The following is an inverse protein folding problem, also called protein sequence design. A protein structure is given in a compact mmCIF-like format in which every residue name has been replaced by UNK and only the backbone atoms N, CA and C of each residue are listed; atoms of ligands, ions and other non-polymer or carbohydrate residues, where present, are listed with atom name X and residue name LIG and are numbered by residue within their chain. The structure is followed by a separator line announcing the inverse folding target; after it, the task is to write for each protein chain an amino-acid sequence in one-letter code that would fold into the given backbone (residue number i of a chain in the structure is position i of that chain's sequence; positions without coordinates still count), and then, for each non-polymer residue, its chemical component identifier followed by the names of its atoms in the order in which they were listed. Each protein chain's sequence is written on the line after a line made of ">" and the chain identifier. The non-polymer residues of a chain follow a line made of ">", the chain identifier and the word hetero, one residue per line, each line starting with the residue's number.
data_IF_210329993822
#
_entry.id   IF_210329993822
#
_cell.length_a   1.000
_cell.length_b   1.000
_cell.length_c   1.000
_cell.angle_alpha   90.00
_cell.angle_beta   90.00
_cell.angle_gamma   90.00
#
_symmetry.space_group_name_H-M   'P 1'
#
loop_
_entity.id
_entity.type
_entity.pdbx_description
1 polymer ?
#
# COMPACT_ATOMS: atom_id res chain seq x y z
N UNK A 1 -7.39 -15.59 -21.10
CA UNK A 1 -7.21 -14.44 -20.52
C UNK A 1 -6.12 -14.54 -19.58
N UNK A 2 -5.10 -13.11 -19.73
CA UNK A 2 -3.72 -13.70 -19.53
C UNK A 2 -3.99 -14.11 -17.73
N UNK A 3 -3.33 -15.38 -17.55
CA UNK A 3 -2.59 -15.40 -16.16
C UNK A 3 -1.13 -14.94 -16.09
N UNK A 4 -1.37 -13.76 -15.91
CA UNK A 4 -0.28 -12.73 -14.99
C UNK A 4 -0.23 -13.56 -13.97
N UNK A 5 0.50 -13.99 -13.74
CA UNK A 5 1.12 -14.58 -12.54
C UNK A 5 2.42 -13.48 -12.60
N UNK A 6 1.84 -12.30 -12.09
CA UNK A 6 2.82 -11.74 -10.85
C UNK A 6 3.01 -12.03 -9.62
N UNK A 7 3.63 -12.97 -9.35
CA UNK A 7 4.62 -13.72 -8.54
C UNK A 7 5.62 -12.41 -7.82
N UNK A 8 5.09 -11.63 -6.86
CA UNK A 8 5.86 -10.62 -6.68
C UNK A 8 6.95 -11.00 -5.76
N UNK A 9 7.86 -10.95 -6.56
CA UNK A 9 8.94 -11.27 -6.37
C UNK A 9 9.77 -10.04 -5.15
N UNK A 10 9.49 -10.58 -4.18
CA UNK A 10 9.73 -8.38 -3.28
C UNK A 10 11.40 -7.79 -4.17
N UNK A 11 12.38 -9.03 -4.69
CA UNK A 11 13.08 -7.65 -5.63
C UNK A 11 12.60 -6.82 -6.81
N UNK A 12 10.99 -7.39 -7.14
CA UNK A 12 10.36 -6.56 -8.76
C UNK A 12 9.39 -5.26 -7.65
N UNK A 13 9.19 -5.98 -6.49
CA UNK A 13 7.58 -5.20 -5.63
C UNK A 13 8.36 -3.49 -5.82
N UNK A 14 7.20 -2.52 -5.98
CA UNK A 14 7.32 -1.33 -5.42
C UNK A 14 7.56 -1.12 -3.68
N UNK A 15 8.13 -0.17 -2.97
CA UNK A 15 8.00 -0.13 -2.06
C UNK A 15 7.54 1.18 -1.62
N UNK A 16 6.46 1.48 0.07
CA UNK A 16 5.53 2.56 -0.06
C UNK A 16 6.63 3.78 -0.63
N UNK A 17 7.99 3.75 0.15
CA UNK A 17 8.91 4.74 -0.46
C UNK A 17 9.07 5.21 -2.24
N UNK A 18 8.14 4.33 -2.76
CA UNK A 18 8.27 4.59 -4.44
C UNK A 18 6.87 5.62 -4.48
N UNK A 19 6.02 5.43 -3.52
CA UNK A 19 4.60 6.10 -3.56
C UNK A 19 4.90 7.23 -3.00
N UNK A 20 5.21 7.59 -1.91
CA UNK A 20 5.86 8.35 -1.13
C UNK A 20 7.22 8.66 -0.62
N UNK A 21 8.27 9.17 -1.30
CA UNK A 21 9.43 9.52 -1.62
C UNK A 21 10.00 10.20 -0.49
N UNK A 22 9.45 10.73 -0.11
CA UNK A 22 9.48 12.12 1.09
C UNK A 22 7.91 11.77 2.09
N UNK A 23 8.54 12.02 3.48
CA UNK A 23 7.34 12.17 4.00
C UNK A 23 7.08 13.03 4.33
N UNK A 24 5.24 13.65 3.85
CA UNK A 24 4.66 14.93 4.45
C UNK A 24 5.05 15.39 5.56
N UNK A 25 5.00 16.77 5.52
CA UNK A 25 5.67 17.14 6.74
C UNK A 25 3.73 17.37 7.71
N UNK A 26 3.98 17.50 9.02
CA UNK A 26 3.47 17.56 10.08
C UNK A 26 1.99 18.23 10.05
N UNK A 27 1.96 19.24 9.28
CA UNK A 27 1.00 20.39 8.75
C UNK A 27 0.02 20.10 7.45
N UNK A 28 0.90 19.19 6.56
CA UNK A 28 0.07 18.26 5.23
C UNK A 28 -0.33 17.22 6.40
N UNK A 29 0.27 16.57 6.97
CA UNK A 29 -0.90 15.03 7.06
C UNK A 29 -0.71 14.78 8.80
N UNK A 30 -1.67 15.77 9.57
CA UNK A 30 -1.57 15.76 11.13
C UNK A 30 -1.72 14.65 11.58
N UNK A 31 -1.05 14.06 12.56
CA UNK A 31 -1.68 12.49 13.77
C UNK A 31 -2.99 12.81 13.84
N UNK A 32 -3.45 11.37 14.33
CA UNK A 32 -4.74 10.93 14.62
C UNK A 32 -5.15 11.95 15.74
N UNK A 33 -4.77 11.83 16.55
CA UNK A 33 -4.68 12.67 17.80
C UNK A 33 -5.31 14.09 17.79
N UNK A 34 -4.68 14.97 16.72
CA UNK A 34 -4.75 16.14 16.24
C UNK A 34 -6.13 16.27 14.93
N UNK A 35 -5.88 15.54 14.23
CA UNK A 35 -6.92 15.59 13.11
C UNK A 35 -8.38 14.83 13.51
N UNK A 36 -8.07 13.99 14.76
CA UNK A 36 -9.25 13.02 14.42
C UNK A 36 -9.45 11.79 13.76
N UNK A 37 -10.44 10.58 13.77
CA UNK A 37 -10.53 9.99 12.93
C UNK A 37 -11.80 9.03 13.18
N UNK A 38 -12.56 8.78 12.38
CA UNK A 38 -13.89 7.88 12.59
C UNK A 38 -13.33 6.37 12.86
N UNK A 39 -13.25 6.02 13.77
CA UNK A 39 -13.58 4.55 14.05
C UNK A 39 -14.19 3.69 13.21
N UNK A 40 -15.05 3.77 12.53
CA UNK A 40 -15.89 2.62 11.49
C UNK A 40 -14.87 2.51 9.96
N UNK A 41 -13.98 4.28 10.06
CA UNK A 41 -13.24 4.14 8.37
C UNK A 41 -11.90 3.08 9.14
N UNK A 42 -11.30 3.10 10.28
CA UNK A 42 -9.87 2.71 10.57
C UNK A 42 -10.34 1.14 10.78
N UNK A 43 -11.53 0.54 10.99
CA UNK A 43 -12.01 -0.19 11.31
C UNK A 43 -12.04 -1.35 9.94
N UNK A 44 -13.02 -0.45 8.80
CA UNK A 44 -13.22 -1.50 7.35
C UNK A 44 -11.74 -1.37 7.10
N UNK A 45 -10.67 -0.41 7.07
CA UNK A 45 -8.77 -0.77 6.54
C UNK A 45 -8.16 -1.75 7.24
N UNK A 46 -8.39 -1.93 8.69
CA UNK A 46 -7.86 -3.05 9.75
C UNK A 46 -8.81 -4.24 9.33
N UNK A 47 -9.90 -4.58 8.95
CA UNK A 47 -10.52 -5.74 8.24
C UNK A 47 -9.45 -6.26 6.88
N UNK A 48 -10.03 -5.65 6.31
CA UNK A 48 -9.41 -5.74 4.85
C UNK A 48 -7.75 -6.31 5.08
N UNK A 49 -6.61 -5.43 5.48
CA UNK A 49 -5.61 -6.10 5.54
C UNK A 49 -5.28 -7.39 6.53
N UNK A 50 -6.22 -7.64 7.55
CA UNK A 50 -6.54 -8.77 8.22
C UNK A 50 -6.72 -9.76 7.43
N UNK A 51 -7.44 -9.64 6.13
CA UNK A 51 -8.21 -10.55 5.49
C UNK A 51 -7.29 -10.50 4.71
N UNK A 52 -6.10 -9.50 4.04
CA UNK A 52 -5.44 -9.49 2.66
C UNK A 52 -4.07 -10.70 3.56
N UNK A 53 -3.70 -10.16 4.43
CA UNK A 53 -2.61 -11.41 5.63
C UNK A 53 -3.20 -12.52 5.47
N UNK A 54 -4.27 -13.13 6.10
CA UNK A 54 -4.97 -14.22 5.73
C UNK A 54 -4.65 -14.88 4.62
N UNK A 55 -5.04 -14.40 3.60
CA UNK A 55 -4.89 -15.07 1.95
C UNK A 55 -3.43 -15.03 1.71
N UNK A 56 -2.60 -14.24 2.04
CA UNK A 56 -1.10 -14.08 1.51
C UNK A 56 -0.87 -15.75 2.50
N UNK A 57 -0.94 -15.49 3.49
CA UNK A 57 -0.06 -16.58 4.43
C UNK A 57 -0.87 -18.22 3.79
N UNK A 58 -2.21 -18.14 3.37
CA UNK A 58 -2.48 -18.93 2.48
C UNK A 58 -2.29 -19.51 0.91
N UNK A 59 -1.29 -18.58 0.64
CA UNK A 59 -1.55 -18.60 -0.66
C UNK A 59 -2.58 -18.14 -1.54
N UNK A 60 -3.94 -17.94 -1.63
CA UNK A 60 -4.49 -17.75 -1.87
C UNK A 60 -5.10 -16.34 -2.63
N UNK A 61 -5.48 -16.84 -4.07
CA UNK A 61 -5.66 -15.70 -5.04
C UNK A 61 -4.02 -15.07 -5.28
N UNK A 62 -4.53 -13.51 -5.58
CA UNK A 62 -3.50 -12.26 -6.12
C UNK A 62 -3.34 -11.90 -4.67
N UNK A 63 -2.28 -11.11 -4.53
CA UNK A 63 -1.66 -10.22 -3.86
C UNK A 63 -2.41 -9.03 -3.93
N UNK A 64 -2.22 -8.05 -3.24
CA UNK A 64 -2.64 -6.39 -3.48
C UNK A 64 -0.99 -5.89 -3.53
N UNK A 65 0.14 -6.47 -4.27
CA UNK A 65 1.43 -6.17 -4.48
C UNK A 65 1.30 -5.21 -5.68
N UNK A 66 2.28 -4.20 -5.70
CA UNK A 66 1.52 -2.66 -6.95
C UNK A 66 0.69 -1.83 -7.03
N UNK A 67 0.03 -2.01 -5.85
CA UNK A 67 -1.63 -1.12 -5.43
C UNK A 67 -1.46 -0.60 -4.40
N UNK A 68 -2.58 0.62 -4.60
CA UNK A 68 -2.40 1.44 -3.40
C UNK A 68 -3.94 1.70 -3.35
N UNK A 69 -5.09 1.21 -2.97
CA UNK A 69 -6.04 1.44 -2.05
C UNK A 69 -6.53 2.19 -1.50
N UNK A 70 -7.90 3.29 -2.13
CA UNK A 70 -8.12 4.45 -1.48
C UNK A 70 -9.65 4.54 -1.07
N UNK A 71 -10.14 4.42 0.22
CA UNK A 71 -11.39 3.70 0.55
C UNK A 71 -11.87 5.68 0.89
N UNK A 72 -12.80 6.21 0.57
CA UNK A 72 -13.67 6.85 0.23
C UNK A 72 -15.24 6.96 1.79
N UNK A 73 -14.23 7.84 3.03
CA UNK A 73 -15.58 7.27 3.75
C UNK A 73 -16.49 8.14 4.04
N UNK A 74 -16.79 8.75 2.97
CA UNK A 74 -18.02 10.39 3.07
C UNK A 74 -18.71 9.16 2.21
N UNK A 75 -17.94 8.78 0.46
CA UNK A 75 -18.62 8.33 -0.21
C UNK A 75 -19.00 7.06 -0.68
N UNK A 76 -18.44 6.30 0.32
CA UNK A 76 -18.39 4.61 0.61
C UNK A 76 -17.61 3.84 -0.37
N UNK A 77 -17.13 4.89 -1.29
CA UNK A 77 -16.45 4.25 -2.98
C UNK A 77 -14.65 3.73 -2.21
N UNK A 78 -14.27 2.57 -3.51
CA UNK A 78 -12.92 2.42 -3.61
C UNK A 78 -11.96 2.87 -4.70
N UNK A 79 -11.17 2.78 -4.56
CA UNK A 79 -10.27 3.52 -5.73
C UNK A 79 -9.12 2.71 -5.92
N UNK A 80 -8.74 2.03 -6.77
CA UNK A 80 -7.09 1.32 -6.65
C UNK A 80 -6.34 1.94 -7.83
N UNK A 81 -5.26 2.50 -7.35
CA UNK A 81 -3.91 2.95 -8.22
C UNK A 81 -2.78 2.07 -8.62
N UNK A 82 -2.29 1.35 -9.77
CA UNK A 82 -1.50 1.03 -10.14
C UNK A 82 -0.01 1.89 -9.67
N UNK A 83 0.74 0.88 -8.98
CA UNK A 83 2.08 1.45 -8.54
C UNK A 83 2.95 0.61 -8.96
N UNK A 84 4.71 1.18 -9.22
CA UNK A 84 5.65 0.67 -9.98
C UNK A 84 6.57 0.83 -9.43
N UNK A 85 7.49 -0.24 -9.12
CA UNK A 85 9.29 0.15 -8.40
C UNK A 85 9.80 1.02 -9.36
N UNK A 86 10.44 1.98 -8.53
CA UNK A 86 11.18 3.15 -8.88
C UNK A 86 12.57 2.96 -8.98
N UNK A 87 13.12 3.07 -10.28
CA UNK A 87 14.84 2.58 -10.05
C UNK A 87 15.74 3.65 -9.11
N UNK A 88 15.27 4.33 -8.97
CA UNK A 88 15.95 5.65 -8.41
C UNK A 88 15.42 5.82 -6.83
N UNK A 89 14.45 4.39 -6.46
CA UNK A 89 14.06 4.85 -5.04
C UNK A 89 15.28 4.37 -4.00
N UNK A 90 15.17 5.23 -2.64
CA UNK A 90 16.34 5.61 -1.66
C UNK A 90 16.01 3.95 -1.18
N UNK A 91 15.03 3.18 -0.87
CA UNK A 91 14.67 2.20 -0.35
C UNK A 91 14.93 0.69 -1.04
N UNK A 92 14.17 0.89 -2.28
CA UNK A 92 14.46 -0.17 -3.01
C UNK A 92 14.99 -0.25 -4.56
N UNK A 93 15.26 0.97 -4.94
CA UNK A 93 15.88 1.43 -6.50
C UNK A 93 17.44 0.62 -6.55
N UNK A 94 17.54 0.29 -7.62
CA UNK A 94 19.15 -0.52 -8.37
C UNK A 94 20.72 0.11 -7.26
N UNK A 95 20.67 1.48 -6.98
CA UNK A 95 21.66 1.99 -5.72
C UNK A 95 21.60 1.55 -4.52
N UNK A 96 20.17 1.12 -4.03
CA UNK A 96 19.78 1.03 -2.50
C UNK A 96 20.76 0.30 -2.17
N UNK A 97 21.78 0.72 -1.48
CA UNK A 97 22.17 0.34 -0.42
C UNK A 97 21.97 -0.44 0.63
N UNK A 98 21.19 -1.97 0.65
CA UNK A 98 20.63 -2.49 1.84
C UNK A 98 20.59 -1.79 3.11
N UNK A 99 19.86 -1.79 3.77
CA UNK A 99 19.52 -1.79 5.30
C UNK A 99 19.45 -2.91 5.86
#
# INVERSE_FOLDING_TARGET
>A
DGDGSDDGSAASSPCYRCVFPDMPDAQQAPGCSEAGILGPVTGVIGTMQALATIRLILGLGSTQTGKLMLFDGRGGGFMEISTSRRPQCVTCGTGATGS
#
